data_IF_665196376101
#
_entry.id   IF_665196376101
#
_cell.length_a   1.000
_cell.length_b   1.000
_cell.length_c   1.000
_cell.angle_alpha   90.00
_cell.angle_beta   90.00
_cell.angle_gamma   90.00
#
_symmetry.space_group_name_H-M   'P 1'
#
loop_
_entity.id
_entity.type
_entity.pdbx_description
1 polymer ?
#
# COMPACT_ATOMS: atom_id res chain seq x y z
N UNK A 1 -13.33 -16.32 7.88
CA UNK A 1 -12.53 -15.27 7.89
C UNK A 1 -11.12 -15.31 6.86
N UNK A 2 -10.75 -14.88 6.30
CA UNK A 2 -9.64 -14.70 5.21
C UNK A 2 -8.82 -13.51 5.70
N UNK A 3 -7.84 -14.13 5.72
CA UNK A 3 -6.48 -13.06 6.51
C UNK A 3 -5.35 -13.32 5.31
N UNK A 4 -4.89 -12.79 4.71
CA UNK A 4 -4.08 -12.50 3.88
C UNK A 4 -3.18 -11.10 3.90
N UNK A 5 -1.24 -11.81 3.87
CA UNK A 5 -0.91 -10.17 3.59
C UNK A 5 -1.00 -9.27 4.44
N UNK A 6 -1.08 -9.81 6.13
CA UNK A 6 -1.36 -9.40 7.12
C UNK A 6 -2.26 -8.30 7.00
N UNK A 7 -3.76 -8.78 6.09
CA UNK A 7 -4.74 -7.90 5.75
C UNK A 7 -5.86 -8.95 6.12
N UNK A 8 -7.04 -8.74 6.94
CA UNK A 8 -8.08 -9.08 6.86
C UNK A 8 -9.33 -8.85 5.59
N UNK A 9 -9.64 -9.90 4.78
CA UNK A 9 -10.16 -9.66 3.81
C UNK A 9 -12.06 -9.63 4.28
N UNK A 10 -12.68 -8.78 4.13
CA UNK A 10 -13.90 -8.52 4.34
C UNK A 10 -14.66 -9.66 3.53
N UNK A 11 -15.07 -10.49 4.20
CA UNK A 11 -16.16 -11.97 3.63
C UNK A 11 -17.40 -11.17 2.78
N UNK A 12 -17.73 -10.20 3.30
CA UNK A 12 -18.96 -10.12 2.18
C UNK A 12 -19.05 -9.21 1.22
N UNK A 13 -17.72 -8.81 0.98
CA UNK A 13 -17.21 -7.60 -0.37
C UNK A 13 -16.62 -9.04 -1.30
N UNK A 14 -16.80 -8.61 -2.60
CA UNK A 14 -16.20 -8.71 -3.97
C UNK A 14 -14.71 -9.01 -3.62
N UNK A 15 -14.34 -10.03 -4.02
CA UNK A 15 -12.76 -10.43 -4.17
C UNK A 15 -12.19 -9.28 -4.88
N UNK A 16 -12.14 -8.67 -5.77
CA UNK A 16 -11.69 -7.22 -6.22
C UNK A 16 -11.64 -6.11 -5.37
N UNK A 17 -12.63 -6.39 -4.82
CA UNK A 17 -12.72 -4.74 -3.73
C UNK A 17 -11.96 -4.79 -2.51
N UNK A 18 -12.34 -6.44 -2.04
CA UNK A 18 -11.26 -6.54 -0.41
C UNK A 18 -9.62 -6.72 -0.69
N UNK A 19 -9.11 -7.02 -2.11
CA UNK A 19 -8.08 -7.34 -2.84
C UNK A 19 -7.07 -5.75 -1.99
N UNK A 20 -8.23 -5.05 -2.80
CA UNK A 20 -7.13 -3.91 -1.97
C UNK A 20 -7.51 -3.17 -0.65
N UNK A 21 -7.60 -3.88 0.11
CA UNK A 21 -7.53 -3.35 1.38
C UNK A 21 -5.71 -3.79 1.98
N UNK A 22 -5.41 -4.75 1.02
CA UNK A 22 -3.82 -4.81 1.22
C UNK A 22 -3.31 -3.69 0.55
N UNK A 23 -2.47 -3.38 1.65
CA UNK A 23 -1.31 -2.14 1.18
C UNK A 23 -0.57 -2.67 0.45
N UNK A 24 -0.55 -2.04 -0.80
CA UNK A 24 0.27 -2.25 -2.34
C UNK A 24 -0.56 -3.20 -3.48
N UNK A 25 -1.86 -3.31 -3.06
CA UNK A 25 -2.59 -3.45 -4.23
C UNK A 25 -3.41 -2.96 -4.75
N UNK A 26 -3.37 -2.19 -6.07
CA UNK A 26 -4.20 -0.97 -6.51
C UNK A 26 -5.00 -2.05 -7.03
N UNK A 27 -6.04 -0.92 -7.74
CA UNK A 27 -6.93 -1.38 -8.73
C UNK A 27 -6.91 -2.07 -9.81
N UNK A 28 -5.27 -1.38 -10.55
CA UNK A 28 -5.32 -1.90 -11.89
C UNK A 28 -4.37 -3.87 -11.57
N UNK A 29 -4.02 -4.12 -10.70
CA UNK A 29 -3.63 -4.96 -10.46
C UNK A 29 -3.96 -5.85 -10.05
N UNK A 30 -5.26 -5.97 -8.90
CA UNK A 30 -6.52 -6.30 -8.70
C UNK A 30 -7.21 -6.83 -9.98
N UNK A 31 -7.61 -5.87 -11.01
CA UNK A 31 -8.00 -6.19 -11.77
C UNK A 31 -7.31 -7.42 -12.89
N UNK A 32 -6.12 -7.58 -13.20
CA UNK A 32 -5.22 -8.21 -13.79
C UNK A 32 -4.93 -9.70 -13.19
N UNK A 33 -5.49 -9.85 -12.31
CA UNK A 33 -5.80 -11.44 -11.06
C UNK A 33 -6.30 -12.64 -12.21
N UNK A 34 -7.55 -11.37 -12.68
CA UNK A 34 -8.23 -12.34 -13.60
C UNK A 34 -9.67 -13.38 -12.62
N UNK A 35 -10.26 -12.67 -11.87
CA UNK A 35 -11.23 -13.32 -10.86
C UNK A 35 -12.49 -12.52 -11.11
N UNK A 36 -13.51 -13.41 -11.08
CA UNK A 36 -14.55 -13.14 -11.77
C UNK A 36 -15.59 -11.68 -10.93
N UNK A 37 -16.13 -10.76 -11.64
CA UNK A 37 -16.17 -9.61 -11.26
C UNK A 37 -17.19 -9.90 -9.73
N UNK A 38 -18.38 -10.65 -10.03
CA UNK A 38 -19.24 -10.89 -9.10
C UNK A 38 -19.17 -11.82 -7.84
N UNK A 39 -17.84 -12.69 -7.89
CA UNK A 39 -16.86 -13.61 -6.73
C UNK A 39 -16.78 -12.90 -5.35
N UNK A 40 -17.84 -12.93 -4.50
CA UNK A 40 -17.23 -12.88 -3.16
C UNK A 40 -16.27 -13.57 -2.27
N UNK A 41 -15.81 -12.69 -1.62
CA UNK A 41 -14.68 -13.71 -0.69
C UNK A 41 -14.93 -14.78 0.07
N UNK A 42 -15.93 -14.78 0.52
CA UNK A 42 -16.93 -16.09 1.32
C UNK A 42 -17.13 -17.31 0.52
N UNK A 43 -16.83 -17.46 -0.80
CA UNK A 43 -17.41 -18.11 -1.75
C UNK A 43 -15.94 -18.89 -2.26
N UNK A 44 -14.94 -18.18 -2.11
CA UNK A 44 -13.65 -18.82 -1.88
C UNK A 44 -13.14 -19.91 -1.99
N UNK A 45 -12.71 -21.42 -2.43
CA UNK A 45 -12.34 -22.37 -2.08
C UNK A 45 -10.55 -21.95 -1.55
N UNK A 46 -10.39 -23.17 -0.92
CA UNK A 46 -8.79 -22.98 -0.66
C UNK A 46 -7.93 -23.34 -1.75
N UNK A 47 -8.12 -23.97 -2.73
CA UNK A 47 -7.36 -23.97 -3.65
C UNK A 47 -7.21 -22.50 -4.47
N UNK A 48 -8.34 -21.63 -4.54
CA UNK A 48 -8.66 -20.73 -4.95
C UNK A 48 -7.95 -19.61 -4.49
N UNK A 49 -7.68 -19.58 -3.38
CA UNK A 49 -7.21 -18.91 -2.23
C UNK A 49 -5.15 -18.85 -2.55
N UNK A 50 -4.69 -20.38 -2.50
CA UNK A 50 -3.50 -20.65 -3.11
C UNK A 50 -3.05 -20.32 -3.87
N UNK A 51 -4.20 -20.37 -5.08
CA UNK A 51 -3.43 -19.91 -6.71
C UNK A 51 -3.37 -18.54 -6.73
N UNK A 52 -4.02 -17.32 -6.01
CA UNK A 52 -4.30 -16.31 -5.82
C UNK A 52 -3.00 -15.89 -5.01
N UNK A 53 -2.86 -16.16 -3.85
CA UNK A 53 -1.49 -15.86 -3.27
C UNK A 53 0.02 -16.16 -3.95
N UNK A 54 -0.31 -17.22 -4.77
CA UNK A 54 1.12 -17.79 -5.85
C UNK A 54 1.03 -16.55 -7.07
N UNK A 55 -0.11 -16.25 -7.47
CA UNK A 55 -0.30 -14.97 -8.50
C UNK A 55 0.42 -13.69 -8.05
N UNK A 56 -0.02 -13.50 -6.85
CA UNK A 56 0.37 -12.26 -6.45
C UNK A 56 2.10 -12.56 -5.85
N UNK A 57 2.64 -13.38 -5.24
CA UNK A 57 4.27 -13.84 -5.25
C UNK A 57 4.76 -13.40 -6.22
N UNK A 58 4.47 -14.33 -7.41
CA UNK A 58 5.29 -13.84 -8.75
C UNK A 58 4.93 -12.92 -9.07
N UNK A 59 4.13 -11.48 -8.90
CA UNK A 59 4.17 -9.88 -9.56
C UNK A 59 5.63 -9.39 -8.63
N UNK A 60 6.35 -10.15 -8.10
CA UNK A 60 7.92 -9.77 -7.43
C UNK A 60 7.74 -8.04 -7.01
N UNK A 61 6.43 -7.83 -6.40
CA UNK A 61 6.22 -6.48 -5.74
C UNK A 61 6.39 -6.55 -3.97
N UNK A 62 6.79 -5.47 -3.25
CA UNK A 62 6.80 -5.45 -2.11
C UNK A 62 5.13 -5.12 -1.33
N UNK A 63 4.95 -5.72 -0.39
CA UNK A 63 3.45 -5.49 -0.20
C UNK A 63 3.76 -5.47 1.21
N UNK A 64 2.70 -4.98 1.46
CA UNK A 64 2.25 -4.83 3.14
C UNK A 64 3.36 -3.82 4.03
N UNK A 65 4.03 -5.12 5.07
CA UNK A 65 5.09 -4.00 5.90
C UNK A 65 6.21 -4.21 5.26
N UNK A 66 6.23 -4.94 4.02
CA UNK A 66 7.78 -4.54 3.08
C UNK A 66 7.89 -3.13 2.83
N UNK A 67 6.54 -3.19 1.64
CA UNK A 67 6.64 -1.93 1.16
C UNK A 67 6.82 -0.52 2.05
N UNK A 68 6.45 -0.61 3.34
CA UNK A 68 6.03 0.28 4.17
C UNK A 68 7.51 0.45 5.08
N UNK A 69 8.35 -0.52 5.10
CA UNK A 69 9.72 -0.62 5.48
C UNK A 69 10.90 0.77 4.05
N UNK A 70 10.07 -0.06 3.20
CA UNK A 70 11.29 0.70 1.67
C UNK A 70 10.80 1.98 1.37
N UNK A 71 9.63 2.43 2.08
CA UNK A 71 9.18 3.81 2.13
C UNK A 71 10.19 4.64 2.65
N UNK A 72 10.10 3.68 3.94
CA UNK A 72 11.01 4.56 5.41
C UNK A 72 12.27 4.63 5.19
N UNK A 73 12.72 3.77 4.58
CA UNK A 73 14.69 3.64 4.10
C UNK A 73 14.95 4.54 3.07
N UNK A 74 14.02 4.80 2.24
CA UNK A 74 14.23 5.75 1.46
C UNK A 74 14.26 7.10 2.17
N UNK A 75 13.25 7.34 2.81
CA UNK A 75 12.97 8.46 3.31
C UNK A 75 14.65 8.77 4.23
N UNK A 76 14.78 8.04 5.03
CA UNK A 76 16.07 7.83 5.68
C UNK A 76 17.38 8.03 5.20
N UNK A 77 17.19 7.68 3.75
CA UNK A 77 18.26 7.90 2.96
C UNK A 77 18.64 9.40 2.86
N UNK A 78 17.49 9.67 1.97
CA UNK A 78 17.58 11.27 1.98
C UNK A 78 18.04 12.23 3.58
N UNK A 79 17.51 11.59 4.83
CA UNK A 79 17.97 12.28 5.69
C UNK A 79 19.40 12.18 6.14
N UNK A 80 19.80 10.77 6.05
CA UNK A 80 21.21 10.75 5.86
C UNK A 80 22.07 11.36 5.29
N UNK A 81 21.89 11.49 4.39
CA UNK A 81 22.77 12.55 3.20
C UNK A 81 22.75 13.47 3.54
N UNK A 82 21.96 13.82 4.39
CA UNK A 82 21.80 15.69 4.88
C UNK A 82 21.25 16.18 3.92
N UNK A 83 20.47 16.37 2.82
CA UNK A 83 19.76 16.64 2.13
C UNK A 83 18.64 17.80 2.42
N UNK A 84 18.49 18.33 1.27
CA UNK A 84 17.45 19.58 1.64
C UNK A 84 15.92 19.02 1.48
N UNK A 85 15.79 17.86 0.61
CA UNK A 85 14.40 17.04 1.13
C UNK A 85 14.29 16.18 2.46
N UNK A 86 15.32 16.03 2.38
CA UNK A 86 15.38 14.95 4.05
C UNK A 86 14.80 16.00 5.35
N UNK A 87 15.47 16.85 5.06
CA UNK A 87 15.27 17.93 6.38
C UNK A 87 13.76 18.41 6.49
N UNK A 88 13.43 18.89 5.47
CA UNK A 88 12.08 19.29 4.92
C UNK A 88 11.35 18.18 5.48
N UNK A 89 11.51 16.59 4.94
CA UNK A 89 10.66 15.55 5.47
C UNK A 89 10.55 16.31 7.25
N UNK A 90 11.72 15.78 7.93
CA UNK A 90 11.54 16.00 8.90
C UNK A 90 10.93 17.14 9.86
N UNK A 91 10.95 18.13 9.13
CA UNK A 91 10.13 19.40 9.91
C UNK A 91 8.57 19.33 9.43
N UNK A 92 7.98 18.09 8.93
CA UNK A 92 6.92 18.31 8.31
C UNK A 92 6.51 18.99 7.32
N UNK A 93 7.51 19.76 6.76
CA UNK A 93 7.51 20.69 5.57
C UNK A 93 7.15 20.54 3.81
N UNK A 94 6.73 21.22 3.04
CA UNK A 94 6.40 21.07 1.68
C UNK A 94 7.61 20.55 1.13
N UNK A 95 8.40 20.01 0.51
CA UNK A 95 9.68 19.53 -0.01
C UNK A 95 9.59 20.47 -1.61
N UNK A 96 8.78 20.75 -2.34
CA UNK A 96 8.68 21.32 -3.87
C UNK A 96 8.38 22.88 -3.66
N UNK A 97 9.29 23.66 -2.86
CA UNK A 97 8.75 24.85 -2.89
C UNK A 97 7.90 25.57 -2.61
N UNK A 98 6.47 25.09 -2.10
CA UNK A 98 5.54 25.50 -1.84
C UNK A 98 5.43 26.39 -0.48
N UNK A 99 4.34 27.50 -0.61
CA UNK A 99 4.23 28.24 0.57
C UNK A 99 3.75 27.63 1.79
N UNK A 100 4.37 27.99 2.59
CA UNK A 100 3.82 27.29 4.21
C UNK A 100 3.15 28.19 5.29
N UNK A 101 2.95 29.70 4.20
CA UNK A 101 1.93 30.57 5.37
C UNK A 101 0.57 29.92 5.08
N UNK A 102 -0.50 29.13 6.22
CA UNK A 102 -2.00 28.44 6.12
C UNK A 102 -2.16 27.39 5.39
N UNK A 103 -1.02 26.99 4.54
CA UNK A 103 -0.91 25.94 3.69
C UNK A 103 0.15 24.63 3.39
N UNK A 104 0.66 24.51 4.47
CA UNK A 104 1.29 23.09 5.00
C UNK A 104 0.64 21.99 5.81
N UNK A 105 -0.50 22.27 5.92
CA UNK A 105 -1.71 21.00 6.65
C UNK A 105 -1.24 19.97 6.54
N UNK A 106 -1.39 19.61 5.22
CA UNK A 106 -1.42 18.00 4.76
C UNK A 106 -0.10 17.74 5.04
N UNK A 107 1.31 18.32 4.91
CA UNK A 107 2.49 17.88 5.06
C UNK A 107 2.62 17.73 6.06
N UNK A 108 2.57 18.32 7.26
CA UNK A 108 2.68 18.19 9.04
C UNK A 108 1.80 17.30 9.12
N UNK A 109 0.60 16.43 8.76
CA UNK A 109 -0.03 15.27 9.21
C UNK A 109 0.56 14.12 9.05
N UNK A 110 1.29 14.33 7.55
CA UNK A 110 2.08 12.99 6.66
C UNK A 110 3.28 13.25 7.76
N UNK A 111 3.68 13.50 8.00
CA UNK A 111 5.36 13.41 8.48
C UNK A 111 5.42 13.54 9.84
N UNK A 112 4.78 14.26 10.87
CA UNK A 112 4.51 14.03 12.10
C UNK A 112 4.63 12.91 12.81
#
# INVERSE_FOLDING_TARGET
MVYLFESELPENKLVFLSLMHVYGLGKSICKRLGFSKNLKVKHLSKEQINKLVKTIENLDKELASDLKKLKILSTKKLVNIKSYKGLRKIKGLPIRGQRTHTNAKTSRKRFS
#
